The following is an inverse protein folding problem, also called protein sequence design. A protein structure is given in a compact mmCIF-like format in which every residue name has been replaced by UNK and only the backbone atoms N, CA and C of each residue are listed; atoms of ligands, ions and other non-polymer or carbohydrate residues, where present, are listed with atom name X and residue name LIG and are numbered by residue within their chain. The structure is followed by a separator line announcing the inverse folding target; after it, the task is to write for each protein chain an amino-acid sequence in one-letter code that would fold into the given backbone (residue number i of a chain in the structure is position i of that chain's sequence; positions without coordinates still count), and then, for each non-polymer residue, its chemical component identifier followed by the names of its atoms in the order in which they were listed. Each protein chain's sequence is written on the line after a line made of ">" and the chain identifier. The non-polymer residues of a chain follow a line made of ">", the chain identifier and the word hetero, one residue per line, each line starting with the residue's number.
data_IF_400728357507
#
_entry.id   IF_400728357507
#
_cell.length_a   1.000
_cell.length_b   1.000
_cell.length_c   1.000
_cell.angle_alpha   90.00
_cell.angle_beta   90.00
_cell.angle_gamma   90.00
#
_symmetry.space_group_name_H-M   'P 1'
#
loop_
_entity.id
_entity.type
_entity.pdbx_description
1 polymer ?
#
# COMPACT_ATOMS: atom_id res chain seq x y z
N UNK A 1 0.03 -10.64 -6.98
CA UNK A 1 -0.42 -10.54 -8.20
C UNK A 1 -0.10 -11.56 -9.28
N UNK A 2 -0.08 -13.33 -8.44
CA UNK A 2 -0.43 -14.20 -9.63
C UNK A 2 0.48 -13.74 -10.50
N UNK A 3 0.38 -14.59 -11.65
CA UNK A 3 0.56 -15.05 -13.17
C UNK A 3 1.16 -13.47 -13.87
N UNK A 4 0.27 -12.09 -12.88
CA UNK A 4 1.49 -10.70 -13.23
C UNK A 4 2.24 -10.81 -12.95
N UNK A 5 3.16 -11.58 -11.77
CA UNK A 5 3.99 -11.32 -11.13
C UNK A 5 5.26 -11.22 -12.05
N UNK A 6 6.07 -10.07 -12.24
CA UNK A 6 7.68 -9.91 -12.84
C UNK A 6 7.32 -9.93 -14.23
N UNK A 7 6.02 -9.44 -14.86
CA UNK A 7 5.57 -8.47 -16.15
C UNK A 7 5.54 -7.47 -15.77
N UNK A 8 6.31 -6.49 -17.22
CA UNK A 8 5.72 -5.64 -17.30
C UNK A 8 4.53 -4.86 -17.92
N UNK A 9 3.78 -3.70 -16.92
CA UNK A 9 2.50 -3.58 -17.09
C UNK A 9 1.76 -3.64 -18.91
N UNK A 10 2.49 -2.89 -19.45
CA UNK A 10 1.89 -3.11 -21.05
C UNK A 10 2.15 -4.73 -21.49
N UNK A 11 2.41 -5.81 -20.52
CA UNK A 11 2.04 -7.24 -20.62
C UNK A 11 1.13 -7.51 -20.22
N UNK A 12 -0.30 -6.94 -19.22
CA UNK A 12 -1.17 -7.63 -18.47
C UNK A 12 -1.97 -7.95 -19.44
N UNK A 13 -2.07 -7.23 -20.63
CA UNK A 13 -2.99 -7.63 -21.42
C UNK A 13 -2.83 -9.06 -22.33
N UNK A 14 -1.52 -9.28 -22.22
CA UNK A 14 -1.37 -11.01 -22.89
C UNK A 14 -2.03 -11.89 -21.62
N UNK A 15 -2.52 -11.50 -20.48
CA UNK A 15 -2.48 -12.19 -19.45
C UNK A 15 -4.40 -11.70 -19.35
N UNK A 16 -5.42 -12.01 -19.85
CA UNK A 16 -6.54 -11.54 -19.77
C UNK A 16 -7.57 -11.67 -18.50
N UNK A 17 -7.45 -12.68 -18.20
CA UNK A 17 -7.87 -13.25 -16.57
C UNK A 17 -7.34 -12.74 -15.42
N UNK A 18 -5.90 -12.94 -15.53
CA UNK A 18 -5.42 -11.92 -14.61
C UNK A 18 -5.10 -10.72 -14.51
N UNK A 19 -5.09 -10.05 -15.23
CA UNK A 19 -5.35 -8.26 -15.93
C UNK A 19 -6.80 -8.26 -14.92
N UNK A 20 -7.83 -8.78 -15.72
CA UNK A 20 -9.21 -8.67 -14.97
C UNK A 20 -9.31 -8.58 -13.50
N UNK A 21 -9.04 -9.49 -13.17
CA UNK A 21 -8.92 -10.07 -11.68
C UNK A 21 -8.16 -9.34 -11.00
N UNK A 22 -6.87 -8.75 -11.55
CA UNK A 22 -6.34 -7.56 -10.75
C UNK A 22 -7.25 -6.05 -10.78
N UNK A 23 -7.50 -6.01 -11.64
CA UNK A 23 -8.57 -4.37 -11.82
C UNK A 23 -9.75 -5.32 -11.02
N UNK A 24 -10.54 -5.86 -10.54
CA UNK A 24 -11.51 -6.27 -9.57
C UNK A 24 -10.87 -6.07 -8.43
N UNK A 25 -12.10 -6.08 -7.57
CA UNK A 25 -12.29 -6.07 -5.88
C UNK A 25 -11.80 -7.24 -5.27
N UNK A 26 -12.93 -8.24 -5.83
CA UNK A 26 -13.13 -9.52 -4.86
C UNK A 26 -12.54 -10.59 -5.63
N UNK A 27 -11.85 -10.38 -7.06
CA UNK A 27 -11.34 -12.27 -7.57
C UNK A 27 -10.20 -12.15 -7.44
N UNK A 28 -9.15 -13.20 -7.22
CA UNK A 28 -8.56 -13.99 -6.93
C UNK A 28 -7.76 -13.69 -8.45
N UNK A 29 -6.22 -13.22 -8.35
CA UNK A 29 -5.93 -13.20 -9.64
C UNK A 29 -5.23 -14.89 -9.87
N UNK A 30 -5.04 -15.41 -10.89
CA UNK A 30 -4.45 -16.52 -11.41
C UNK A 30 -3.28 -16.55 -10.63
N UNK A 31 -2.14 -18.02 -10.90
CA UNK A 31 -0.69 -18.16 -10.15
C UNK A 31 -0.78 -17.88 -8.68
N UNK A 32 -2.25 -18.10 -7.64
CA UNK A 32 -1.98 -18.01 -6.34
C UNK A 32 -1.86 -16.67 -6.21
N UNK A 33 -2.37 -15.77 -6.77
CA UNK A 33 -2.31 -13.86 -6.28
C UNK A 33 -3.49 -13.88 -5.14
N UNK A 34 -3.51 -12.78 -4.60
CA UNK A 34 -4.95 -12.80 -3.96
C UNK A 34 -5.69 -11.40 -4.17
N UNK A 35 -7.15 -11.39 -3.71
CA UNK A 35 -8.01 -10.58 -4.55
C UNK A 35 -7.56 -9.22 -4.08
N UNK A 36 -7.93 -8.02 -4.23
CA UNK A 36 -8.04 -6.53 -2.97
C UNK A 36 -8.56 -7.27 -2.09
N UNK A 37 -9.92 -7.22 -2.02
CA UNK A 37 -10.40 -8.02 -0.60
C UNK A 37 -9.37 -8.73 0.32
N UNK A 38 -8.67 -9.67 0.36
CA UNK A 38 -7.59 -10.66 0.67
C UNK A 38 -6.58 -9.57 1.36
N UNK A 39 -6.01 -8.95 0.49
CA UNK A 39 -5.18 -7.65 0.86
C UNK A 39 -5.54 -6.90 1.74
N UNK A 40 -6.89 -6.72 1.85
CA UNK A 40 -6.66 -5.33 3.07
C UNK A 40 -7.32 -6.23 4.15
N UNK A 41 -7.70 -6.80 4.14
CA UNK A 41 -7.94 -7.87 5.67
C UNK A 41 -6.28 -8.21 5.98
N UNK A 42 -6.02 -8.86 4.84
CA UNK A 42 -4.49 -9.22 5.97
C UNK A 42 -4.10 -7.96 6.12
N UNK A 43 -3.76 -6.78 5.14
CA UNK A 43 -2.99 -5.70 6.08
C UNK A 43 -3.68 -4.81 7.24
N UNK A 44 -4.81 -4.90 7.00
CA UNK A 44 -5.73 -3.88 8.60
C UNK A 44 -5.41 -5.26 9.28
N UNK A 45 -5.47 -6.66 9.53
CA UNK A 45 -5.40 -7.58 10.73
C UNK A 45 -3.45 -7.05 11.73
N UNK A 46 -2.97 -7.71 10.23
CA UNK A 46 -1.89 -7.37 11.11
C UNK A 46 -1.19 -6.17 11.13
N UNK A 47 -1.52 -4.98 11.16
CA UNK A 47 -1.49 -3.54 12.09
C UNK A 47 -2.04 -3.59 12.99
N UNK A 48 -3.19 -3.96 13.06
CA UNK A 48 -3.89 -4.11 14.31
C UNK A 48 -3.06 -4.85 15.23
N UNK A 49 -3.04 -6.43 14.86
CA UNK A 49 -1.92 -6.67 15.91
C UNK A 49 -0.52 -5.85 16.31
N UNK A 50 -0.21 -5.55 15.40
CA UNK A 50 1.54 -4.58 15.97
C UNK A 50 0.58 -3.52 16.57
N UNK A 51 0.04 -2.45 16.76
CA UNK A 51 -0.41 -1.56 17.62
C UNK A 51 -1.23 -2.52 18.61
N UNK A 52 -1.78 -3.84 19.00
CA UNK A 52 -1.66 -3.74 20.39
C UNK A 52 -0.82 -4.42 20.99
N UNK A 53 0.13 -5.09 20.27
CA UNK A 53 1.39 -5.51 20.71
C UNK A 53 2.49 -4.40 21.42
N UNK A 54 2.48 -3.51 20.42
CA UNK A 54 2.78 -2.20 21.29
C UNK A 54 2.49 -0.67 21.30
N UNK A 55 1.44 -0.99 22.48
CA UNK A 55 0.51 0.05 23.03
C UNK A 55 1.57 0.95 23.77
N UNK A 56 1.07 2.44 23.42
CA UNK A 56 2.15 3.34 24.11
C UNK A 56 3.31 3.61 23.34
N UNK A 57 3.88 2.57 22.64
CA UNK A 57 5.05 3.02 21.92
C UNK A 57 4.96 3.42 20.60
N UNK A 58 6.11 4.12 19.69
CA UNK A 58 6.17 4.54 18.43
C UNK A 58 6.63 3.47 17.91
N UNK A 59 6.33 2.66 16.43
CA UNK A 59 6.57 1.86 15.99
C UNK A 59 6.86 2.16 14.08
N UNK A 60 8.45 1.72 13.29
CA UNK A 60 8.01 1.63 12.18
C UNK A 60 7.66 0.50 11.79
N UNK A 61 6.87 0.82 10.53
CA UNK A 61 6.34 -0.50 9.43
C UNK A 61 6.84 -0.21 8.34
N UNK A 62 7.56 -0.83 7.84
CA UNK A 62 8.12 -0.94 6.03
C UNK A 62 7.36 -1.37 4.88
N UNK A 63 6.80 -1.04 3.96
CA UNK A 63 6.02 -1.87 3.47
C UNK A 63 5.89 -1.44 2.13
N UNK A 64 4.85 -1.68 0.99
CA UNK A 64 4.63 -1.62 -0.01
C UNK A 64 3.18 -0.70 -0.63
N UNK A 65 3.90 -0.28 -1.51
CA UNK A 65 2.50 0.72 -2.53
C UNK A 65 0.99 0.51 -1.74
N UNK A 66 0.60 -0.83 -2.43
CA UNK A 66 -0.85 -1.51 -2.13
C UNK A 66 -1.08 -1.82 -0.35
N UNK A 67 -0.06 -1.91 0.20
CA UNK A 67 -0.52 -2.05 2.16
C UNK A 67 -0.35 -0.50 2.43
N UNK A 68 0.03 0.67 2.20
CA UNK A 68 0.02 1.72 1.94
C UNK A 68 -1.51 2.32 2.01
N UNK A 69 -2.07 2.26 0.64
CA UNK A 69 -3.16 2.18 -0.19
C UNK A 69 -4.08 1.77 1.26
N UNK A 70 -4.47 0.28 1.08
CA UNK A 70 -4.97 -0.62 2.13
C UNK A 70 -5.28 0.48 3.58
N UNK A 71 -4.30 0.42 4.00
CA UNK A 71 -4.43 1.59 5.68
C UNK A 71 -4.96 2.83 5.68
N UNK A 72 -5.06 3.42 4.31
CA UNK A 72 -5.54 5.07 3.80
C UNK A 72 -6.77 4.73 3.88
N UNK A 73 -7.01 3.74 3.00
CA UNK A 73 -8.77 3.20 2.76
C UNK A 73 -9.25 3.24 4.22
N UNK A 74 -8.69 2.55 5.26
CA UNK A 74 -9.39 2.14 6.25
C UNK A 74 -9.07 2.71 7.26
N UNK A 75 -8.07 4.05 7.25
CA UNK A 75 -8.17 4.77 8.17
C UNK A 75 -8.74 6.18 7.67
N UNK A 76 -9.86 5.92 6.72
CA UNK A 76 -10.03 7.49 6.11
C UNK A 76 -11.57 7.15 5.81
N UNK A 77 -11.98 5.74 5.85
CA UNK A 77 -13.48 4.73 6.01
C UNK A 77 -13.78 4.80 4.86
N UNK A 78 -13.13 4.88 3.30
CA UNK A 78 -12.96 5.15 1.87
C UNK A 78 -12.30 6.09 1.11
N UNK A 79 -11.66 6.70 1.88
CA UNK A 79 -11.03 7.92 1.29
C UNK A 79 -9.57 7.31 0.07
N UNK A 80 -9.10 8.15 -0.93
CA UNK A 80 -8.39 7.87 -2.01
C UNK A 80 -6.87 8.65 -1.24
N UNK A 81 -5.58 7.71 -1.33
CA UNK A 81 -4.63 8.62 -0.93
C UNK A 81 -3.94 9.80 -2.17
N UNK A 82 -3.39 10.78 -1.25
CA UNK A 82 -3.02 11.90 -2.43
C UNK A 82 -1.47 11.71 -2.71
N UNK A 83 -1.30 9.94 -3.28
CA UNK A 83 -0.09 9.51 -3.51
C UNK A 83 1.12 8.81 -2.85
N UNK A 84 1.35 7.80 -3.41
CA UNK A 84 2.17 6.95 -2.51
C UNK A 84 3.35 6.73 -3.03
N UNK A 85 4.76 7.65 -2.53
CA UNK A 85 5.86 8.10 -3.53
C UNK A 85 6.97 6.66 -3.06
N UNK A 86 7.78 6.44 -3.57
CA UNK A 86 8.87 5.52 -3.03
C UNK A 86 10.15 6.40 -1.58
N UNK A 87 9.98 5.41 -0.65
CA UNK A 87 10.64 5.53 0.80
C UNK A 87 9.69 7.00 1.54
N UNK A 88 8.69 7.34 0.65
CA UNK A 88 7.95 8.65 1.72
C UNK A 88 7.83 7.69 3.19
N UNK A 89 7.24 8.97 3.91
CA UNK A 89 6.88 8.65 5.73
C UNK A 89 5.62 8.69 5.51
N UNK A 90 4.75 7.80 6.28
CA UNK A 90 3.13 8.21 6.75
C UNK A 90 3.35 8.14 8.12
N UNK A 91 2.62 8.71 8.98
CA UNK A 91 2.31 8.91 10.31
C UNK A 91 1.13 8.55 10.49
N UNK A 92 0.71 7.31 11.15
CA UNK A 92 -1.18 6.82 11.57
C UNK A 92 -0.65 6.70 12.96
N UNK A 93 -1.58 6.92 13.83
CA UNK A 93 -2.20 6.90 15.00
C UNK A 93 -3.44 6.31 15.63
N UNK A 94 -3.17 5.38 16.14
CA UNK A 94 -4.20 4.61 17.05
C UNK A 94 -4.77 4.94 18.13
N UNK A 95 -5.95 5.28 18.78
CA UNK A 95 -6.10 5.69 20.27
C UNK A 95 -6.72 4.52 21.15
N UNK A 96 -6.14 4.02 22.32
CA UNK A 96 -6.74 3.26 23.35
C UNK A 96 -8.11 3.18 23.60
N UNK A 97 -8.72 2.38 22.94
CA UNK A 97 -10.36 2.40 23.55
C UNK A 97 -11.25 2.91 21.94
N UNK A 98 -10.68 2.90 20.98
CA UNK A 98 -10.96 3.54 19.48
C UNK A 98 -10.54 2.17 18.61
N UNK A 99 -11.60 1.93 17.95
CA UNK A 99 -11.06 1.31 16.98
C UNK A 99 -10.62 2.59 15.29
N UNK A 100 -10.90 3.60 15.61
CA UNK A 100 -10.29 4.64 14.66
C UNK A 100 -9.39 4.72 14.36
N UNK A 101 -8.80 5.22 13.60
CA UNK A 101 -6.82 5.41 13.12
C UNK A 101 -7.08 6.72 12.57
N UNK A 102 -6.38 7.82 13.40
CA UNK A 102 -6.16 8.74 12.35
C UNK A 102 -4.56 8.94 12.05
N UNK A 103 -4.88 9.69 10.77
CA UNK A 103 -3.52 10.00 9.97
C UNK A 103 -3.43 11.16 10.13
N UNK A 104 -1.91 11.32 10.83
CA UNK A 104 -1.56 12.75 10.85
C UNK A 104 -0.16 13.00 9.75
N UNK A 105 0.11 12.60 9.18
CA UNK A 105 1.13 12.54 7.84
C UNK A 105 1.24 11.45 6.53
N UNK A 106 1.00 12.05 5.86
CA UNK A 106 0.69 11.00 4.34
C UNK A 106 1.92 11.48 3.68
N UNK A 107 2.44 10.54 2.60
CA UNK A 107 3.16 10.60 1.68
C UNK A 107 4.77 12.04 2.07
N UNK A 108 5.10 11.81 2.99
CA UNK A 108 5.92 12.87 3.27
C UNK A 108 7.63 12.79 2.47
N UNK A 109 7.81 13.21 1.64
CA UNK A 109 8.92 12.68 0.87
C UNK A 109 10.14 14.17 0.98
N UNK A 110 9.90 15.53 1.91
CA UNK A 110 10.46 16.27 2.62
C UNK A 110 12.00 16.12 2.80
N UNK A 111 12.50 14.72 3.26
CA UNK A 111 13.34 14.17 3.56
C UNK A 111 14.92 13.85 2.39
N UNK A 112 13.58 13.74 1.27
CA UNK A 112 14.36 13.07 -0.25
C UNK A 112 14.65 14.52 -1.22
N UNK A 113 14.38 15.73 -0.56
CA UNK A 113 13.78 16.92 -1.59
C UNK A 113 15.37 17.06 -1.66
N UNK A 114 16.77 17.10 -0.72
CA UNK A 114 18.06 17.02 -0.98
C UNK A 114 19.03 15.93 -2.18
N UNK A 115 18.39 14.91 -1.79
CA UNK A 115 18.43 13.84 -2.30
C UNK A 115 17.93 13.30 -3.89
N UNK A 116 18.43 13.97 -5.21
CA UNK A 116 18.04 13.86 -6.30
C UNK A 116 18.00 12.34 -6.33
N UNK A 117 17.11 11.95 -7.58
CA UNK A 117 16.11 10.30 -7.82
C UNK A 117 17.00 10.68 -9.09
N UNK A 118 17.37 9.19 -9.23
CA UNK A 118 18.01 8.52 -10.39
C UNK A 118 16.61 8.38 -11.55
N UNK A 119 16.44 8.75 -12.49
CA UNK A 119 15.65 8.68 -13.61
C UNK A 119 15.69 7.68 -14.27
N UNK A 120 16.58 6.51 -14.54
CA UNK A 120 16.84 5.25 -15.00
C UNK A 120 16.31 4.36 -14.46
N UNK A 121 16.19 4.69 -12.94
CA UNK A 121 15.66 3.70 -11.93
C UNK A 121 14.14 3.17 -12.28
N UNK A 122 13.56 1.94 -11.75
CA UNK A 122 12.32 1.45 -11.58
C UNK A 122 11.84 2.94 -10.93
N UNK A 123 10.48 3.85 -11.72
CA UNK A 123 9.77 4.47 -10.52
C UNK A 123 10.34 6.45 -10.84
N UNK A 124 11.39 5.98 -11.57
CA UNK A 124 12.44 6.99 -11.13
C UNK A 124 11.49 8.39 -12.22
N UNK A 125 10.80 8.56 -12.40
CA UNK A 125 9.65 9.77 -13.15
C UNK A 125 9.05 10.04 -12.38
N UNK A 126 8.74 9.73 -10.86
CA UNK A 126 8.49 9.85 -9.74
C UNK A 126 7.10 9.79 -9.84
N UNK A 127 6.54 8.44 -10.58
CA UNK A 127 5.24 8.04 -11.07
C UNK A 127 4.56 6.85 -10.34
N UNK A 128 5.87 6.03 -9.45
CA UNK A 128 5.62 4.73 -9.24
C UNK A 128 4.18 4.77 -7.94
N UNK A 129 3.38 3.88 -8.99
CA UNK A 129 2.07 3.22 -7.67
C UNK A 129 2.44 1.95 -8.11
#
# INVERSE_FOLDING_TARGET
>A
VGDLQGLQFQDFAKHPKAYEAFCSTDLEVPGGGESRVQLDKRCISSLQRIAKKHKGQRVVVVTHGAVMEAVYKWATSGGQPQGISNASVGIIQSYDGHEEWSIKTWNDISHLAQVGFLKSAFGGDGSSA
#
